data_IF_866071365158
#
_entry.id   IF_866071365158
#
_cell.length_a   1.000
_cell.length_b   1.000
_cell.length_c   1.000
_cell.angle_alpha   90.00
_cell.angle_beta   90.00
_cell.angle_gamma   90.00
#
_symmetry.space_group_name_H-M   'P 1'
#
loop_
_entity.id
_entity.type
_entity.pdbx_description
1 polymer ?
#
# COMPACT_ATOMS: atom_id res chain seq x y z
N UNK A 1 -20.52 11.63 2.07
CA UNK A 1 -19.51 10.89 1.43
C UNK A 1 -17.85 11.90 1.55
N UNK A 2 -17.95 12.43 1.39
CA UNK A 2 -16.63 13.30 1.57
C UNK A 2 -15.85 12.75 2.72
N UNK A 3 -17.08 12.69 3.51
CA UNK A 3 -15.70 12.77 5.35
C UNK A 3 -15.32 10.52 4.93
N UNK A 4 -16.23 9.83 4.10
CA UNK A 4 -15.36 9.05 3.90
C UNK A 4 -13.77 8.47 3.47
N UNK A 5 -14.07 9.27 2.22
CA UNK A 5 -12.68 9.44 1.54
C UNK A 5 -11.22 10.05 2.37
N UNK A 6 -11.53 11.42 3.72
CA UNK A 6 -10.68 11.56 4.32
C UNK A 6 -10.49 10.84 5.25
N UNK A 7 -10.76 9.98 5.97
CA UNK A 7 -10.85 9.10 6.98
C UNK A 7 -9.97 7.91 6.28
N UNK A 8 -10.51 7.49 4.94
CA UNK A 8 -9.83 6.52 4.38
C UNK A 8 -8.21 6.75 3.97
N UNK A 9 -8.38 7.99 3.50
CA UNK A 9 -6.34 8.51 3.50
C UNK A 9 -5.85 8.92 4.34
N UNK A 10 -6.30 9.35 6.12
CA UNK A 10 -5.87 9.40 6.68
C UNK A 10 -5.53 8.45 7.62
N UNK A 11 -5.68 6.85 7.23
CA UNK A 11 -5.43 6.03 7.52
C UNK A 11 -4.49 5.71 6.99
N UNK A 12 -4.15 5.57 5.13
CA UNK A 12 -3.67 4.99 4.82
C UNK A 12 -1.98 5.85 4.86
N UNK A 13 -2.29 6.82 5.00
CA UNK A 13 -1.03 7.70 5.19
C UNK A 13 -0.59 7.42 6.90
N UNK A 14 -1.70 7.40 7.86
CA UNK A 14 -1.06 6.80 8.83
C UNK A 14 -0.30 5.19 8.89
N UNK A 15 -1.04 4.40 7.91
CA UNK A 15 -0.19 3.00 7.47
C UNK A 15 1.05 2.98 7.30
N UNK A 16 0.97 4.35 6.43
CA UNK A 16 2.43 3.88 5.18
C UNK A 16 3.49 4.25 6.37
N UNK A 17 2.99 5.75 7.09
CA UNK A 17 4.16 6.34 7.81
C UNK A 17 4.40 5.05 9.12
N UNK A 18 3.81 4.43 9.60
CA UNK A 18 4.50 3.04 10.38
C UNK A 18 5.23 2.20 9.90
N UNK A 19 4.97 1.66 8.62
CA UNK A 19 5.01 1.26 7.74
C UNK A 19 6.59 1.68 7.26
N UNK A 20 7.03 2.81 7.32
CA UNK A 20 8.06 3.08 6.95
C UNK A 20 9.42 3.59 7.88
N UNK A 21 8.52 3.95 9.18
CA UNK A 21 9.07 3.98 10.24
C UNK A 21 9.56 2.26 10.96
N UNK A 22 9.16 1.68 10.46
CA UNK A 22 9.21 0.27 10.53
C UNK A 22 10.52 -0.04 10.16
N UNK A 23 10.45 -0.03 8.94
CA UNK A 23 11.56 0.10 7.48
C UNK A 23 12.89 0.01 7.78
N UNK A 24 12.95 1.98 8.40
CA UNK A 24 13.82 2.64 8.61
C UNK A 24 14.77 1.59 9.93
N UNK A 25 13.84 1.26 10.91
CA UNK A 25 14.64 0.65 12.21
C UNK A 25 15.05 -0.52 12.13
N UNK A 26 14.35 -1.63 10.94
CA UNK A 26 15.27 -2.64 10.33
C UNK A 26 16.44 -2.55 9.59
N UNK A 27 16.31 -1.33 8.70
CA UNK A 27 17.74 -1.36 8.28
C UNK A 27 18.83 -0.84 9.18
N UNK A 28 18.53 -0.14 10.46
CA UNK A 28 19.78 -0.12 11.42
C UNK A 28 19.41 -1.21 12.38
N UNK A 29 19.08 -2.37 11.85
CA UNK A 29 19.43 -3.98 12.36
C UNK A 29 18.48 -3.46 13.50
N UNK A 30 17.64 -2.56 14.39
CA UNK A 30 16.58 -2.69 15.65
C UNK A 30 15.46 -3.35 15.46
N UNK A 31 15.68 -4.38 16.10
CA UNK A 31 14.35 -5.13 16.30
C UNK A 31 14.03 -5.09 17.71
N UNK A 32 12.93 -4.24 17.73
CA UNK A 32 11.91 -4.25 19.07
C UNK A 32 10.71 -4.48 18.65
N UNK A 33 10.30 -4.86 17.92
CA UNK A 33 8.51 -5.01 17.22
C UNK A 33 8.28 -6.47 16.88
N UNK A 34 7.11 -6.57 18.07
CA UNK A 34 6.74 -7.84 17.88
C UNK A 34 6.07 -8.20 16.42
N UNK A 35 5.33 -9.52 15.87
CA UNK A 35 4.62 -9.38 14.67
C UNK A 35 3.38 -9.25 14.82
N UNK A 36 2.59 -8.49 15.71
CA UNK A 36 1.29 -7.93 15.58
C UNK A 36 1.45 -6.60 14.93
N UNK A 37 2.38 -5.63 15.06
CA UNK A 37 2.36 -4.38 14.25
C UNK A 37 2.35 -5.01 12.88
N UNK A 38 3.12 -5.49 11.90
CA UNK A 38 2.91 -5.84 10.75
C UNK A 38 1.62 -6.65 10.12
N UNK A 39 0.98 -7.12 11.34
CA UNK A 39 -0.14 -7.95 11.24
C UNK A 39 -1.33 -7.16 11.26
N UNK A 40 -1.30 -5.84 11.69
CA UNK A 40 -2.04 -5.00 11.78
C UNK A 40 -2.60 -4.25 11.01
N UNK A 41 -0.94 -3.56 10.45
CA UNK A 41 -0.59 -2.91 9.14
C UNK A 41 -1.15 -3.84 8.08
N UNK A 42 -1.14 -5.06 7.69
CA UNK A 42 -2.19 -6.30 6.58
C UNK A 42 -3.33 -6.19 6.93
N UNK A 43 -4.11 -6.17 8.19
CA UNK A 43 -5.88 -5.98 8.55
C UNK A 43 -5.59 -4.81 7.68
N UNK A 44 -5.06 -3.67 8.15
CA UNK A 44 -5.66 -2.09 7.81
C UNK A 44 -5.46 -1.80 5.95
N UNK A 45 -4.60 -2.10 5.54
CA UNK A 45 -4.16 -2.22 4.24
C UNK A 45 -5.30 -3.29 3.43
N UNK A 46 -5.67 -4.50 3.97
CA UNK A 46 -7.03 -5.50 3.58
C UNK A 46 -8.51 -4.20 3.40
N UNK A 47 -8.31 -3.93 4.54
CA UNK A 47 -9.77 -2.70 4.77
C UNK A 47 -9.90 -2.11 3.53
N UNK A 48 -8.42 -1.46 3.84
CA UNK A 48 -8.29 -0.26 2.35
C UNK A 48 -8.66 -0.56 1.28
N UNK A 49 -8.14 -1.41 0.71
CA UNK A 49 -8.04 -1.65 -0.75
C UNK A 49 -9.98 -2.59 -0.65
N UNK A 50 -10.24 -3.46 0.09
CA UNK A 50 -11.91 -3.69 0.32
C UNK A 50 -12.81 -2.53 -0.01
N UNK A 51 -12.54 -1.43 1.12
CA UNK A 51 -13.26 -0.10 0.56
C UNK A 51 -12.63 0.50 -0.82
N UNK A 52 -11.72 0.45 -1.36
CA UNK A 52 -11.55 1.09 -2.52
C UNK A 52 -12.06 0.23 -3.74
N UNK A 53 -12.49 -1.04 -3.72
CA UNK A 53 -12.79 -1.96 -4.52
C UNK A 53 -14.04 -1.96 -5.10
N UNK A 54 -15.12 -1.49 -3.37
CA UNK A 54 -16.79 -0.96 -3.76
C UNK A 54 -16.86 0.35 -4.35
N UNK A 55 -15.89 1.14 -4.00
CA UNK A 55 -16.26 2.51 -4.68
C UNK A 55 -15.89 2.22 -6.14
N UNK A 56 -14.90 1.48 -6.44
CA UNK A 56 -14.52 1.41 -8.31
C UNK A 56 -15.52 0.80 -8.46
N UNK A 57 -15.86 -0.25 -8.16
CA UNK A 57 -16.92 -1.03 -8.70
C UNK A 57 -18.55 -0.33 -8.84
N UNK A 58 -18.70 0.23 -8.27
CA UNK A 58 -19.85 1.85 -8.57
C UNK A 58 -19.43 3.00 -9.87
N UNK A 59 -18.37 3.24 -9.51
CA UNK A 59 -17.52 4.03 -10.36
C UNK A 59 -18.29 3.38 -12.09
N UNK A 60 -17.79 2.21 -11.89
CA UNK A 60 -17.45 1.08 -13.54
C UNK A 60 -18.86 1.15 -13.49
N UNK A 61 -19.62 0.70 -12.73
CA UNK A 61 -21.33 0.49 -13.34
C UNK A 61 -21.78 1.85 -13.95
N UNK A 62 -21.31 3.04 -13.65
CA UNK A 62 -21.87 4.51 -13.72
C UNK A 62 -21.34 4.61 -14.92
N UNK A 63 -19.67 4.40 -15.27
CA UNK A 63 -18.72 5.14 -16.19
C UNK A 63 -18.49 4.48 -17.98
N UNK A 64 -19.54 3.57 -18.04
CA UNK A 64 -19.53 2.04 -18.66
C UNK A 64 -17.99 2.17 -19.25
N UNK A 65 -17.13 2.41 -18.43
CA UNK A 65 -15.38 2.27 -19.10
C UNK A 65 -14.96 0.85 -18.83
N UNK A 66 -14.30 0.99 -20.02
CA UNK A 66 -13.51 -0.94 -20.38
C UNK A 66 -12.17 -0.97 -19.08
N UNK A 67 -11.82 0.35 -19.14
CA UNK A 67 -10.28 0.09 -18.40
C UNK A 67 -10.17 1.08 -17.10
N UNK A 68 -10.52 0.29 -15.98
CA UNK A 68 -10.23 0.84 -14.34
C UNK A 68 -8.80 1.38 -14.16
N UNK A 69 -7.79 0.93 -14.45
CA UNK A 69 -5.97 0.98 -15.02
C UNK A 69 -6.01 2.54 -15.45
N UNK A 70 -6.65 2.25 -16.73
CA UNK A 70 -6.61 3.74 -17.37
C UNK A 70 -7.43 5.04 -16.78
N UNK A 71 -8.48 4.38 -16.03
CA UNK A 71 -9.24 5.60 -15.13
C UNK A 71 -8.35 6.21 -13.97
N UNK A 72 -8.01 4.97 -13.43
CA UNK A 72 -7.55 5.70 -12.47
C UNK A 72 -5.83 6.53 -12.32
N UNK A 73 -5.24 5.61 -13.42
CA UNK A 73 -3.80 6.36 -13.86
C UNK A 73 -3.87 8.05 -14.26
N UNK A 74 -5.10 7.77 -15.17
CA UNK A 74 -5.16 9.78 -15.53
C UNK A 74 -5.74 10.45 -14.48
N UNK A 75 -6.34 10.11 -13.34
CA UNK A 75 -6.79 10.85 -12.45
C UNK A 75 -5.15 11.20 -11.23
N UNK A 76 -4.46 10.67 -10.99
CA UNK A 76 -3.48 10.42 -10.06
C UNK A 76 -2.17 11.79 -10.83
N UNK A 77 -2.04 12.24 -9.51
CA UNK A 77 -0.37 13.63 -10.06
C UNK A 77 0.75 12.36 -10.29
N UNK A 78 1.16 13.54 -11.37
CA UNK A 78 2.72 12.81 -11.31
C UNK A 78 3.29 12.75 -10.59
N UNK A 79 3.65 13.49 -9.56
CA UNK A 79 4.54 12.75 -8.57
C UNK A 79 4.25 11.64 -7.42
N UNK A 80 3.14 11.06 -7.51
CA UNK A 80 2.35 10.19 -6.50
C UNK A 80 2.83 8.75 -7.75
N UNK A 81 2.50 9.01 -9.01
CA UNK A 81 2.66 7.80 -9.88
C UNK A 81 4.32 7.62 -9.67
N UNK A 82 4.98 8.00 -9.66
CA UNK A 82 6.60 8.06 -9.34
C UNK A 82 6.94 7.62 -8.19
N UNK A 83 6.37 8.25 -6.94
CA UNK A 83 6.49 7.45 -5.48
C UNK A 83 5.97 5.83 -5.75
N UNK A 84 4.77 5.70 -6.24
CA UNK A 84 4.29 4.05 -6.10
C UNK A 84 5.29 3.34 -6.99
N UNK A 85 5.55 3.94 -8.42
CA UNK A 85 6.62 3.30 -9.41
C UNK A 85 8.03 2.97 -8.40
N UNK A 86 8.64 3.60 -7.82
CA UNK A 86 9.96 3.94 -6.90
C UNK A 86 9.74 3.00 -5.61
N UNK A 87 8.55 3.15 -5.01
CA UNK A 87 8.35 2.12 -3.71
C UNK A 87 7.79 0.75 -4.08
N UNK A 88 6.97 0.61 -5.52
CA UNK A 88 6.77 -0.69 -5.63
C UNK A 88 8.42 -1.66 -6.41
N UNK A 89 8.82 -0.63 -7.08
CA UNK A 89 10.53 -1.53 -7.38
C UNK A 89 11.57 -1.22 -6.51
N UNK A 90 11.33 -0.83 -5.42
CA UNK A 90 12.03 -0.80 -3.96
C UNK A 90 12.01 -2.67 -3.27
N UNK A 91 10.35 -2.51 -3.50
CA UNK A 91 9.67 -3.82 -2.78
C UNK A 91 10.10 -5.24 -3.62
N UNK A 92 10.37 -4.73 -4.78
CA UNK A 92 10.62 -5.68 -5.52
C UNK A 92 12.30 -5.87 -5.47
N UNK A 93 13.47 -5.06 -5.22
CA UNK A 93 14.63 -5.16 -4.75
C UNK A 93 15.11 -5.86 -3.71
N UNK A 94 13.58 -5.85 -2.18
CA UNK A 94 14.26 -6.03 -0.92
C UNK A 94 13.44 -7.76 -1.18
N UNK A 95 12.46 -7.97 -2.05
CA UNK A 95 12.01 -9.20 -1.89
C UNK A 95 12.93 -10.24 -2.78
N UNK A 96 14.13 -9.17 -3.57
CA UNK A 96 15.05 -10.33 -3.99
C UNK A 96 16.30 -10.46 -2.95
N UNK A 97 16.53 -9.52 -2.30
CA UNK A 97 17.60 -9.49 -1.53
C UNK A 97 17.27 -10.45 0.05
N UNK A 98 16.07 -10.58 -0.20
CA UNK A 98 15.33 -11.41 0.97
C UNK A 98 15.24 -13.04 0.51
N UNK A 99 14.90 -13.11 -0.87
CA UNK A 99 14.52 -13.97 -1.48
C UNK A 99 16.55 -15.40 -1.52
N UNK A 100 17.76 -14.46 -2.11
CA UNK A 100 19.16 -14.65 -1.76
C UNK A 100 19.58 -14.86 -0.66
N UNK A 101 19.15 -14.71 0.26
CA UNK A 101 19.61 -14.50 1.84
C UNK A 101 19.16 -15.71 2.31
N UNK A 102 17.81 -15.94 1.59
CA UNK A 102 16.65 -17.09 2.59
C UNK A 102 16.70 -17.86 1.76
N UNK A 103 17.37 -18.10 0.80
CA UNK A 103 17.75 -19.61 0.08
C UNK A 103 17.87 -21.12 0.76
N UNK A 104 17.72 -21.46 2.16
CA UNK A 104 17.87 -22.62 2.57
C UNK A 104 17.33 -23.38 2.44
N UNK A 105 17.36 -24.59 1.83
CA UNK A 105 16.39 -25.80 1.59
C UNK A 105 15.90 -26.44 3.25
N UNK A 106 15.05 -25.83 3.32
CA UNK A 106 14.39 -26.57 4.92
C UNK A 106 14.11 -25.77 5.65
N UNK A 107 12.86 -25.23 6.25
CA UNK A 107 12.10 -24.43 7.14
C UNK A 107 11.29 -23.77 7.38
N UNK A 108 10.07 -23.69 7.21
CA UNK A 108 8.89 -22.86 7.70
C UNK A 108 9.45 -22.71 9.40
N UNK A 109 10.51 -21.26 9.65
CA UNK A 109 10.78 -20.84 10.84
C UNK A 109 9.65 -19.60 10.94
N UNK A 110 9.29 -19.32 12.02
CA UNK A 110 7.99 -17.78 12.47
C UNK A 110 8.66 -17.10 12.93
N UNK A 111 9.99 -17.53 13.41
CA UNK A 111 10.79 -16.26 14.17
C UNK A 111 11.02 -15.46 13.27
N UNK A 112 10.59 -14.09 14.09
CA UNK A 112 10.63 -12.59 13.66
C UNK A 112 12.12 -12.25 13.24
N UNK A 113 12.77 -12.59 12.11
CA UNK A 113 14.07 -11.75 12.04
C UNK A 113 13.84 -10.46 11.15
N UNK A 114 14.91 -9.74 11.68
CA UNK A 114 15.39 -8.30 10.66
C UNK A 114 15.03 -8.25 9.44
N UNK A 115 15.56 -9.40 8.65
CA UNK A 115 15.53 -9.54 7.66
C UNK A 115 14.26 -9.64 6.75
N UNK A 116 13.22 -10.34 7.65
CA UNK A 116 11.67 -10.79 7.43
C UNK A 116 11.08 -9.40 7.25
N UNK A 117 11.04 -8.80 8.64
CA UNK A 117 10.57 -7.49 9.43
C UNK A 117 10.86 -6.54 8.04
N UNK A 118 12.05 -6.80 7.42
CA UNK A 118 12.37 -5.36 6.34
C UNK A 118 11.90 -6.01 5.27
N UNK A 119 11.55 -7.17 4.53
CA UNK A 119 10.86 -7.44 3.68
C UNK A 119 9.47 -7.17 3.71
N UNK A 120 8.91 -7.31 4.70
CA UNK A 120 7.59 -7.21 4.57
C UNK A 120 6.95 -5.75 5.49
N UNK A 121 7.77 -4.59 5.63
CA UNK A 121 7.58 -3.47 5.90
C UNK A 121 7.78 -2.65 4.59
N UNK A 122 8.59 -3.30 3.79
CA UNK A 122 8.96 -2.86 2.68
C UNK A 122 8.00 -2.85 1.61
N UNK A 123 7.04 -4.10 1.91
CA UNK A 123 6.23 -4.14 1.14
C UNK A 123 5.01 -3.62 1.19
N UNK A 124 4.80 -3.37 2.64
CA UNK A 124 3.34 -2.90 3.05
C UNK A 124 3.50 -1.51 2.85
N UNK A 125 4.64 -0.58 2.79
CA UNK A 125 5.18 0.64 2.21
C UNK A 125 5.04 0.89 1.10
N UNK A 126 5.14 -0.11 0.00
CA UNK A 126 4.67 0.04 -1.45
C UNK A 126 3.07 0.11 -1.75
N UNK A 127 2.22 -1.03 -1.16
CA UNK A 127 1.16 -1.00 -0.96
C UNK A 127 0.11 0.15 -0.31
N UNK A 128 1.02 0.88 0.74
CA UNK A 128 0.18 2.04 1.16
C UNK A 128 0.17 3.12 0.35
N UNK A 129 1.33 3.14 -0.45
CA UNK A 129 1.34 4.31 -1.41
C UNK A 129 0.60 4.27 -2.43
N UNK A 130 0.46 2.96 -2.59
CA UNK A 130 -0.87 2.59 -3.84
C UNK A 130 -2.24 2.73 -3.98
N UNK A 131 -2.70 2.58 -2.53
CA UNK A 131 -3.64 2.47 -1.75
C UNK A 131 -3.85 4.46 -1.43
N UNK A 132 -3.04 5.41 -1.21
CA UNK A 132 -3.03 6.66 -1.51
C UNK A 132 -3.42 6.98 -2.77
N UNK A 133 -2.54 6.59 -3.68
CA UNK A 133 -3.28 6.64 -5.01
C UNK A 133 -4.58 6.56 -5.43
N UNK A 134 -4.95 5.38 -4.84
CA UNK A 134 -5.86 4.97 -5.25
C UNK A 134 -7.42 5.70 -4.58
N UNK A 135 -7.30 6.06 -3.48
CA UNK A 135 -8.32 6.79 -2.61
C UNK A 135 -7.93 8.02 -3.38
N UNK A 136 -6.85 8.23 -3.68
CA UNK A 136 -6.75 9.83 -4.32
C UNK A 136 -7.54 10.11 -5.71
N UNK A 137 -7.24 8.84 -6.54
CA UNK A 137 -7.94 9.07 -7.87
C UNK A 137 -9.75 9.12 -7.46
N UNK A 138 -10.09 7.80 -6.56
CA UNK A 138 -11.87 7.58 -6.44
C UNK A 138 -11.93 8.99 -5.78
N UNK A 139 -11.12 9.76 -4.94
CA UNK A 139 -11.89 11.09 -4.72
C UNK A 139 -11.96 12.49 -5.99
N UNK A 140 -11.11 12.09 -6.88
CA UNK A 140 -10.90 12.90 -7.91
C UNK A 140 -12.07 12.67 -8.16
N UNK A 141 -12.68 11.36 -9.23
CA UNK A 141 -12.91 11.33 -10.08
C UNK A 141 -14.93 11.52 -9.38
N UNK A 142 -15.01 11.48 -8.24
CA UNK A 142 -16.51 11.60 -7.61
C UNK A 142 -16.06 13.52 -7.61
N UNK A 143 -15.67 14.07 -6.98
CA UNK A 143 -15.75 15.53 -7.00
C UNK A 143 -15.89 16.01 -8.23
N UNK A 144 -15.53 15.90 -9.39
CA UNK A 144 -15.71 15.96 -10.59
C UNK A 144 -16.59 15.52 -11.31
N UNK A 145 -17.85 14.52 -10.81
CA UNK A 145 -19.13 14.73 -11.01
C UNK A 145 -20.10 14.99 -10.30
N UNK A 146 -19.70 15.43 -8.91
CA UNK A 146 -20.57 16.92 -8.54
C UNK A 146 -20.54 17.93 -8.78
N UNK A 147 -19.25 18.27 -10.00
CA UNK A 147 -19.84 19.98 -10.60
C UNK A 147 -20.05 19.88 -11.79
N UNK A 148 -20.89 18.59 -12.38
CA UNK A 148 -21.34 18.31 -13.47
C UNK A 148 -23.12 18.39 -13.56
#
# INVERSE_FOLDING_TARGET
>A
MTEDYHTLMIMAIAGCAVSIIIHVFTIFNMAFLTNIIPMLLFILILYLYLKCSRYLKDILRENNETSIVYLITSRIPVWLKWLVYAFGLYAIFNFLIFYIHNNKPGYIDFNVSVIKLRLVSGILTALFFAAIALIYAIKDINRKKDEL
#
